data_IF_828900138829
#
_entry.id   IF_828900138829
#
_cell.length_a   1.000
_cell.length_b   1.000
_cell.length_c   1.000
_cell.angle_alpha   90.00
_cell.angle_beta   90.00
_cell.angle_gamma   90.00
#
_symmetry.space_group_name_H-M   'P 1'
#
loop_
_entity.id
_entity.type
_entity.pdbx_description
1 polymer ?
#
# COMPACT_ATOMS: atom_id res chain seq x y z
N UNK A 1 35.35 43.39 -15.40
CA UNK A 1 34.62 42.14 -16.05
C UNK A 1 35.92 41.52 -15.82
N UNK A 2 35.71 40.30 -15.71
CA UNK A 2 36.56 39.17 -15.52
C UNK A 2 36.20 37.87 -15.30
N UNK A 3 36.44 37.45 -16.25
CA UNK A 3 35.84 36.16 -16.76
C UNK A 3 35.68 34.89 -16.09
N UNK A 4 34.71 34.14 -16.53
CA UNK A 4 34.24 32.47 -15.56
C UNK A 4 34.35 31.70 -16.42
N UNK A 5 35.58 30.73 -16.36
CA UNK A 5 36.18 29.73 -17.22
C UNK A 5 35.00 28.48 -17.02
N UNK A 6 34.21 28.37 -17.62
CA UNK A 6 33.39 27.47 -17.04
C UNK A 6 33.97 26.01 -17.59
N UNK A 7 34.29 24.68 -16.72
CA UNK A 7 35.34 23.50 -16.86
C UNK A 7 34.39 22.19 -16.71
N UNK A 8 33.46 21.95 -17.73
CA UNK A 8 32.90 20.80 -18.30
C UNK A 8 33.08 19.92 -18.28
N UNK A 9 33.25 19.07 -16.99
CA UNK A 9 33.80 17.50 -17.43
C UNK A 9 32.90 16.52 -17.39
N UNK A 10 32.29 16.08 -18.71
CA UNK A 10 31.37 15.06 -18.96
C UNK A 10 32.10 13.73 -19.08
N UNK A 11 32.15 12.71 -18.28
CA UNK A 11 32.08 11.44 -18.27
C UNK A 11 30.82 10.71 -18.19
N UNK A 12 30.26 9.86 -19.66
CA UNK A 12 29.54 8.52 -19.67
C UNK A 12 30.35 7.68 -18.86
N UNK A 13 29.33 6.82 -18.28
CA UNK A 13 29.27 5.62 -17.35
C UNK A 13 29.78 4.26 -17.97
N UNK A 14 30.56 3.70 -17.51
CA UNK A 14 30.49 2.46 -17.06
C UNK A 14 30.49 1.19 -16.00
N UNK A 15 29.65 0.30 -15.75
CA UNK A 15 29.26 -0.26 -14.67
C UNK A 15 29.66 0.32 -13.12
N UNK A 16 28.64 -0.25 -12.51
CA UNK A 16 28.36 0.01 -10.70
C UNK A 16 28.12 1.60 -10.47
N UNK A 17 27.04 0.97 -8.97
CA UNK A 17 26.36 2.14 -9.05
C UNK A 17 27.17 3.12 -8.23
N UNK A 18 26.36 4.38 -9.05
CA UNK A 18 26.97 5.88 -8.28
C UNK A 18 25.56 6.96 -8.89
N UNK A 19 24.54 7.03 -8.08
CA UNK A 19 23.56 8.42 -8.23
C UNK A 19 24.51 9.32 -7.89
N UNK A 20 24.30 9.66 -9.61
CA UNK A 20 25.35 10.80 -9.56
C UNK A 20 24.14 12.28 -9.57
N UNK A 21 24.25 12.35 -8.10
CA UNK A 21 23.71 13.45 -7.74
C UNK A 21 25.08 14.98 -8.25
N UNK A 22 24.09 15.52 -9.71
CA UNK A 22 24.87 16.27 -10.01
C UNK A 22 24.38 17.72 -8.99
N UNK A 23 25.41 18.16 -8.26
CA UNK A 23 25.78 19.26 -7.55
C UNK A 23 25.80 20.52 -8.18
N UNK A 24 25.32 21.16 -8.60
CA UNK A 24 25.51 22.47 -8.94
C UNK A 24 25.90 23.24 -7.62
N UNK A 25 27.50 23.35 -7.98
CA UNK A 25 27.89 24.50 -6.10
C UNK A 25 28.13 26.12 -7.45
N UNK A 26 27.10 26.30 -6.92
CA UNK A 26 26.64 28.09 -6.83
C UNK A 26 27.88 28.66 -5.10
N UNK A 27 28.77 29.35 -5.37
CA UNK A 27 29.77 29.82 -4.44
C UNK A 27 29.44 31.24 -4.05
N UNK A 28 28.50 31.69 -3.39
CA UNK A 28 28.52 33.26 -2.78
C UNK A 28 29.38 33.37 -1.93
N UNK A 29 30.00 34.26 -1.83
CA UNK A 29 30.86 35.04 -0.57
C UNK A 29 30.04 35.92 0.29
N UNK A 30 29.58 34.72 1.45
CA UNK A 30 29.09 35.52 2.68
C UNK A 30 28.94 34.08 3.33
N UNK A 31 29.62 33.66 4.09
CA UNK A 31 29.51 32.31 5.66
C UNK A 31 28.81 33.01 6.76
N UNK A 32 27.25 32.79 6.03
CA UNK A 32 26.09 32.99 6.73
C UNK A 32 24.96 31.50 6.13
N UNK A 33 25.16 31.12 7.56
CA UNK A 33 24.47 29.46 7.27
C UNK A 33 22.95 29.65 6.98
N UNK A 34 22.79 29.38 5.36
CA UNK A 34 21.58 29.35 5.13
C UNK A 34 20.77 28.58 4.33
N UNK A 35 21.92 27.47 4.27
CA UNK A 35 21.29 26.15 3.40
C UNK A 35 21.41 24.76 3.88
N UNK A 36 20.14 24.71 4.91
CA UNK A 36 19.66 23.49 5.37
C UNK A 36 19.16 22.67 4.03
N UNK A 37 20.50 21.65 3.93
CA UNK A 37 19.86 21.23 2.49
C UNK A 37 18.33 20.62 2.46
N UNK A 38 17.77 20.89 1.23
CA UNK A 38 16.36 20.37 1.24
C UNK A 38 16.23 19.26 0.89
N UNK A 39 17.56 18.08 0.87
CA UNK A 39 17.46 16.86 0.96
C UNK A 39 16.67 16.30 2.60
N UNK A 40 18.19 16.77 3.39
CA UNK A 40 17.48 16.18 4.78
C UNK A 40 16.57 16.83 5.38
N UNK A 41 15.86 18.33 4.93
CA UNK A 41 15.15 18.32 5.24
C UNK A 41 13.39 17.47 4.54
N UNK A 42 13.53 17.09 3.55
CA UNK A 42 12.44 15.97 3.53
C UNK A 42 12.69 15.26 3.96
N UNK A 43 13.55 14.46 3.92
CA UNK A 43 13.86 13.24 4.63
C UNK A 43 13.40 13.31 6.11
N UNK A 44 14.03 14.45 7.44
CA UNK A 44 13.30 14.17 8.19
C UNK A 44 11.80 14.46 8.03
N UNK A 45 10.80 15.08 7.14
CA UNK A 45 9.61 15.29 7.21
C UNK A 45 9.43 14.14 6.63
N UNK A 46 9.51 12.96 6.01
CA UNK A 46 8.94 11.50 6.00
C UNK A 46 9.13 10.93 6.95
N UNK A 47 10.12 11.20 7.80
CA UNK A 47 10.37 10.11 9.21
C UNK A 47 9.63 10.79 10.24
N UNK A 48 9.22 11.78 10.80
CA UNK A 48 8.20 12.54 11.21
C UNK A 48 6.64 12.43 10.99
N UNK A 49 6.19 12.17 9.54
CA UNK A 49 5.21 11.21 8.98
C UNK A 49 4.57 9.96 9.16
N UNK A 50 6.06 9.48 8.96
CA UNK A 50 5.85 7.91 9.56
C UNK A 50 5.56 7.54 10.88
N UNK A 51 6.48 8.53 11.67
CA UNK A 51 5.90 8.43 13.42
C UNK A 51 4.93 8.32 13.32
N UNK A 52 3.98 9.96 13.09
CA UNK A 52 2.93 10.60 13.24
C UNK A 52 1.69 9.18 13.06
N UNK A 53 1.64 8.54 11.80
CA UNK A 53 1.24 7.67 11.34
C UNK A 53 1.09 6.45 11.95
N UNK A 54 2.37 5.59 12.70
CA UNK A 54 1.91 5.08 14.10
C UNK A 54 1.87 5.27 14.72
N UNK A 55 1.17 6.42 15.62
CA UNK A 55 0.78 7.00 16.59
C UNK A 55 -0.59 6.67 16.57
N UNK A 56 -1.29 7.25 15.12
CA UNK A 56 -2.08 7.35 15.00
C UNK A 56 -2.86 5.82 14.97
N UNK A 57 -2.25 4.73 13.97
CA UNK A 57 -2.96 3.56 13.78
C UNK A 57 -2.62 3.08 15.43
N UNK A 58 -1.68 3.11 16.43
CA UNK A 58 -1.86 2.36 17.59
C UNK A 58 -2.75 2.91 18.46
N UNK A 59 -3.26 4.37 18.56
CA UNK A 59 -4.32 4.96 18.81
C UNK A 59 -5.14 4.74 18.63
N UNK A 60 -5.86 4.14 17.10
CA UNK A 60 -6.87 3.63 16.14
C UNK A 60 -7.53 2.42 17.57
N UNK A 61 -6.02 1.85 17.22
CA UNK A 61 -6.47 0.16 17.45
C UNK A 61 -6.95 -0.22 19.04
N UNK A 62 -6.26 0.61 19.88
CA UNK A 62 -6.43 0.97 21.28
C UNK A 62 -7.69 1.26 21.58
N UNK A 63 -7.96 2.40 20.72
CA UNK A 63 -9.69 3.07 21.49
C UNK A 63 -10.67 1.75 20.85
N UNK A 64 -10.54 1.56 19.78
CA UNK A 64 -11.64 -0.20 19.28
C UNK A 64 -11.16 -0.98 20.17
N UNK A 65 -10.26 -1.65 20.85
CA UNK A 65 -10.63 -2.56 21.91
C UNK A 65 -11.44 -2.06 23.10
N UNK A 66 -11.10 -0.83 23.58
CA UNK A 66 -11.89 0.11 24.64
C UNK A 66 -12.71 -0.21 24.26
N UNK A 67 -13.59 -0.10 23.13
CA UNK A 67 -15.27 0.15 22.56
C UNK A 67 -15.62 1.26 22.16
N UNK A 68 -14.61 2.31 22.28
CA UNK A 68 -14.75 3.78 22.10
C UNK A 68 -14.89 3.89 20.01
N UNK A 69 -15.47 3.43 19.62
CA UNK A 69 -15.12 3.22 18.64
C UNK A 69 -15.33 4.99 17.26
N UNK A 70 -16.10 5.38 17.86
CA UNK A 70 -15.98 7.04 17.34
C UNK A 70 -14.53 7.71 17.07
N UNK A 71 -14.07 7.26 18.35
CA UNK A 71 -12.20 7.97 18.54
C UNK A 71 -11.65 6.82 17.90
N UNK A 72 -11.84 5.53 17.63
CA UNK A 72 -10.68 5.11 16.57
C UNK A 72 -10.89 5.02 15.23
N UNK A 73 -12.51 5.92 14.65
CA UNK A 73 -12.63 6.40 13.43
C UNK A 73 -12.01 7.23 13.51
N UNK A 74 -12.16 8.18 14.47
CA UNK A 74 -11.18 9.37 13.91
C UNK A 74 -9.81 9.72 13.93
N UNK A 75 -9.28 8.34 14.73
CA UNK A 75 -7.99 8.19 14.43
C UNK A 75 -7.60 7.45 13.53
N UNK A 76 -8.22 6.84 12.31
CA UNK A 76 -8.52 6.27 11.62
C UNK A 76 -8.58 6.56 10.12
N UNK A 77 -9.20 8.29 10.39
CA UNK A 77 -9.57 9.12 9.15
C UNK A 77 -8.32 10.17 9.54
N UNK A 78 -7.59 10.34 10.49
CA UNK A 78 -6.45 10.81 10.36
C UNK A 78 -5.40 10.03 10.42
N UNK A 79 -5.05 9.18 10.22
CA UNK A 79 -3.74 7.92 9.29
C UNK A 79 -4.64 8.06 7.85
N UNK A 80 -5.36 7.85 7.54
CA UNK A 80 -5.98 7.86 5.92
C UNK A 80 -5.22 9.51 5.49
N UNK A 81 -5.56 10.10 5.75
CA UNK A 81 -4.84 11.75 5.71
C UNK A 81 -3.53 11.69 5.53
N UNK A 82 -2.66 10.91 6.07
CA UNK A 82 -1.42 10.93 6.54
C UNK A 82 -1.18 9.83 5.20
N UNK A 83 -1.57 9.32 4.55
CA UNK A 83 -1.46 8.28 3.24
C UNK A 83 -0.53 7.53 3.54
N UNK A 84 -0.58 7.10 5.12
CA UNK A 84 0.34 5.80 5.46
C UNK A 84 -0.41 4.72 5.73
N UNK A 85 -1.60 4.81 5.69
CA UNK A 85 -2.77 3.70 5.93
C UNK A 85 -2.86 2.48 5.07
N UNK A 86 -2.56 1.39 5.50
CA UNK A 86 -2.37 -0.12 4.80
C UNK A 86 -4.14 -0.57 4.54
N UNK A 87 -3.99 -1.87 3.86
CA UNK A 87 -5.83 -2.41 3.94
C UNK A 87 -5.88 -3.07 5.05
N UNK A 88 -4.98 -3.24 5.97
CA UNK A 88 -6.10 -3.61 7.40
C UNK A 88 -6.20 -2.55 8.01
N UNK A 89 -5.66 -0.97 8.04
CA UNK A 89 -6.93 -0.15 8.63
C UNK A 89 -7.56 0.38 8.21
N UNK A 90 -8.26 0.27 6.93
CA UNK A 90 -9.60 0.53 5.98
C UNK A 90 -10.26 -0.57 6.35
N UNK A 91 -10.12 -2.03 6.98
CA UNK A 91 -10.59 -2.78 7.31
C UNK A 91 -11.06 -3.00 8.52
N UNK A 92 -10.24 -2.24 9.71
CA UNK A 92 -10.46 -2.12 10.91
C UNK A 92 -11.16 -0.78 11.24
N UNK A 93 -11.31 -0.02 10.27
CA UNK A 93 -12.35 0.75 9.71
C UNK A 93 -13.27 1.17 9.60
N UNK A 94 -13.54 -0.29 8.82
CA UNK A 94 -15.09 -0.82 8.12
C UNK A 94 -15.74 -1.78 9.55
N UNK A 95 -15.07 -2.62 10.17
CA UNK A 95 -15.28 -2.70 11.38
C UNK A 95 -15.73 -1.98 12.87
N UNK A 96 -15.41 -0.73 12.53
CA UNK A 96 -15.61 0.72 13.42
C UNK A 96 -16.99 0.90 13.66
N UNK A 97 -17.20 1.02 11.54
CA UNK A 97 -18.74 1.55 11.74
C UNK A 97 -19.06 0.19 11.41
N UNK A 98 -19.35 -1.03 11.36
CA UNK A 98 -19.76 -2.18 11.33
C UNK A 98 -20.45 -2.45 13.50
N UNK A 99 -19.63 -2.08 13.71
CA UNK A 99 -19.88 -1.81 15.23
C UNK A 99 -21.25 -0.79 15.53
N UNK A 100 -20.60 0.39 14.81
CA UNK A 100 -21.75 1.59 15.53
C UNK A 100 -23.15 0.84 14.22
N UNK A 101 -23.03 0.53 13.59
CA UNK A 101 -23.99 -0.21 12.50
C UNK A 101 -24.54 0.68 11.55
N UNK A 102 -23.80 1.43 11.15
CA UNK A 102 -23.07 1.96 9.69
C UNK A 102 -22.94 1.59 8.67
N UNK A 103 -24.03 0.91 8.06
CA UNK A 103 -23.99 -0.04 7.03
C UNK A 103 -23.04 0.76 5.70
N UNK A 104 -23.63 1.90 5.76
CA UNK A 104 -23.69 3.05 4.29
C UNK A 104 -21.81 2.71 4.67
N UNK A 105 -21.42 3.27 5.91
CA UNK A 105 -19.78 3.26 5.88
C UNK A 105 -19.30 2.23 5.80
N UNK A 106 -19.37 1.09 6.66
CA UNK A 106 -18.82 -0.23 6.83
C UNK A 106 -18.48 -1.17 5.58
N UNK A 107 -19.87 -1.09 4.89
CA UNK A 107 -19.50 -1.47 3.39
C UNK A 107 -18.77 -0.52 2.43
N UNK A 108 -18.36 1.07 2.47
CA UNK A 108 -17.54 1.12 1.82
C UNK A 108 -16.54 1.27 2.15
N UNK A 109 -15.57 1.03 3.48
CA UNK A 109 -14.19 0.84 3.50
C UNK A 109 -13.75 -1.03 3.95
N UNK A 110 -14.88 -1.51 3.49
CA UNK A 110 -14.36 -2.89 3.20
C UNK A 110 -13.95 -3.00 2.06
N UNK A 111 -14.84 -2.18 1.08
CA UNK A 111 -14.94 -2.79 -0.45
C UNK A 111 -13.35 -1.74 -0.65
N UNK A 112 -13.50 -0.50 -0.19
CA UNK A 112 -11.88 0.09 0.15
C UNK A 112 -10.33 -0.59 0.35
N UNK A 113 -10.72 -1.65 1.43
CA UNK A 113 -10.12 -2.06 1.84
C UNK A 113 -9.27 -3.94 0.73
N UNK A 114 -10.74 -4.28 0.19
CA UNK A 114 -10.12 -5.37 -0.25
C UNK A 114 -9.72 -4.70 -1.55
N UNK A 115 -10.12 -3.63 -2.16
CA UNK A 115 -9.55 -3.16 -3.44
C UNK A 115 -8.02 -2.76 -2.91
N UNK A 116 -7.53 -2.26 -2.36
CA UNK A 116 -6.41 -2.09 -1.69
C UNK A 116 -5.61 -3.14 -1.44
N UNK A 117 -6.05 -4.34 -1.30
CA UNK A 117 -5.34 -5.97 -1.06
C UNK A 117 -5.12 -6.84 -0.10
N UNK A 118 -6.69 -6.46 0.37
CA UNK A 118 -6.82 -7.27 1.95
C UNK A 118 -7.78 -8.61 1.23
N UNK A 119 -6.66 -9.87 1.23
CA UNK A 119 -7.80 -11.15 0.43
C UNK A 119 -8.37 -11.87 1.36
N UNK A 120 -8.17 -11.93 2.56
CA UNK A 120 -8.65 -12.63 3.69
C UNK A 120 -10.04 -12.95 3.70
N UNK A 121 -10.60 -12.91 2.49
CA UNK A 121 -12.59 -12.70 2.45
C UNK A 121 -13.25 -14.06 3.08
N UNK A 122 -12.25 -15.15 3.78
CA UNK A 122 -13.26 -16.22 5.05
C UNK A 122 -13.29 -15.06 6.42
N UNK A 123 -12.09 -14.32 6.38
CA UNK A 123 -11.87 -13.47 8.03
C UNK A 123 -13.47 -12.58 7.62
N UNK A 124 -13.61 -11.99 7.00
CA UNK A 124 -14.58 -10.43 6.63
C UNK A 124 -15.60 -11.55 6.78
N UNK A 125 -16.23 -12.70 6.27
CA UNK A 125 -17.74 -13.51 6.44
C UNK A 125 -17.64 -13.74 7.59
N UNK A 126 -17.17 -14.10 8.49
CA UNK A 126 -17.14 -14.10 9.61
C UNK A 126 -16.92 -13.60 10.67
N UNK A 127 -16.51 -11.72 10.14
CA UNK A 127 -16.33 -11.62 11.76
C UNK A 127 -17.77 -10.91 12.37
N UNK A 128 -17.65 -11.03 13.44
CA UNK A 128 -18.47 -10.33 14.06
C UNK A 128 -18.90 -8.81 14.54
N UNK A 129 -17.74 -8.37 13.84
CA UNK A 129 -17.82 -6.83 13.72
C UNK A 129 -18.78 -6.02 13.12
N UNK A 130 -19.51 -7.28 12.00
CA UNK A 130 -20.19 -6.89 11.19
C UNK A 130 -21.67 -7.12 11.52
N UNK A 131 -22.06 -8.11 12.55
CA UNK A 131 -23.30 -8.55 12.77
C UNK A 131 -24.35 -7.91 12.62
N UNK A 132 -24.35 -6.26 13.36
CA UNK A 132 -24.95 -5.36 13.34
C UNK A 132 -25.55 -4.88 11.88
N UNK A 133 -24.73 -4.91 10.46
CA UNK A 133 -24.96 -4.36 9.52
C UNK A 133 -25.17 -5.66 8.56
N UNK A 134 -24.63 -6.79 8.60
CA UNK A 134 -24.71 -8.35 7.47
C UNK A 134 -25.75 -8.31 7.13
N UNK A 135 -27.31 -7.87 7.54
CA UNK A 135 -28.49 -8.10 6.80
C UNK A 135 -28.82 -7.09 6.06
N UNK A 136 -28.27 -5.67 6.12
CA UNK A 136 -28.40 -4.55 5.47
C UNK A 136 -28.70 -4.65 3.88
N UNK A 137 -29.31 -4.58 3.61
CA UNK A 137 -29.17 -4.62 1.56
C UNK A 137 -27.93 -3.82 1.22
N UNK A 138 -27.46 -3.02 1.33
CA UNK A 138 -26.08 -2.25 1.20
C UNK A 138 -25.08 -3.32 1.21
N UNK A 139 -24.74 -3.52 2.59
CA UNK A 139 -23.73 -4.67 2.93
C UNK A 139 -23.78 -5.22 2.05
N UNK A 140 -25.01 -6.42 1.92
CA UNK A 140 -24.94 -7.73 1.65
C UNK A 140 -24.31 -7.60 0.03
N UNK A 141 -25.40 -6.14 -0.53
CA UNK A 141 -24.65 -6.00 -2.06
C UNK A 141 -23.28 -6.11 -2.33
N UNK A 142 -22.35 -5.33 -1.38
CA UNK A 142 -20.99 -5.28 -1.61
C UNK A 142 -20.38 -6.47 -0.96
N UNK A 143 -21.03 -7.36 -0.32
CA UNK A 143 -20.80 -8.88 0.15
C UNK A 143 -20.61 -9.27 -0.85
N UNK A 144 -21.35 -9.54 -1.40
CA UNK A 144 -21.54 -10.05 -3.27
C UNK A 144 -20.65 -9.92 -4.10
N UNK A 145 -20.25 -8.56 -4.21
CA UNK A 145 -19.21 -8.10 -5.52
C UNK A 145 -18.11 -8.68 -4.83
N UNK A 146 -17.57 -8.55 -3.63
CA UNK A 146 -16.35 -9.13 -2.56
C UNK A 146 -16.35 -10.74 -3.25
N UNK A 147 -17.26 -11.15 -2.72
CA UNK A 147 -17.01 -12.90 -2.97
C UNK A 147 -16.77 -12.96 -4.69
N UNK A 148 -18.20 -11.99 -5.40
CA UNK A 148 -17.63 -12.67 -6.48
C UNK A 148 -16.10 -12.71 -7.56
N UNK A 149 -15.61 -11.29 -6.79
CA UNK A 149 -14.65 -11.05 -7.29
C UNK A 149 -13.90 -11.73 -6.89
N UNK A 150 -13.54 -12.34 -5.76
CA UNK A 150 -12.34 -13.37 -4.96
C UNK A 150 -12.32 -14.96 -6.14
N UNK A 151 -13.18 -15.46 -5.94
CA UNK A 151 -13.93 -16.28 -7.28
C UNK A 151 -12.95 -16.29 -8.19
N UNK A 152 -12.88 -15.06 -9.10
CA UNK A 152 -12.49 -14.85 -10.48
C UNK A 152 -10.77 -14.94 -10.42
N UNK A 153 -10.25 -14.42 -8.93
CA UNK A 153 -8.89 -14.22 -9.04
C UNK A 153 -8.53 -15.58 -8.99
N UNK A 154 -9.01 -16.24 -8.01
CA UNK A 154 -8.70 -17.86 -8.10
C UNK A 154 -8.75 -18.91 -8.96
N UNK A 155 -9.90 -18.39 -9.80
CA UNK A 155 -10.08 -19.86 -11.15
C UNK A 155 -9.17 -18.94 -12.02
N UNK A 156 -8.98 -17.29 -12.37
CA UNK A 156 -8.13 -17.10 -13.04
C UNK A 156 -6.32 -17.52 -12.52
N UNK A 157 -5.58 -17.74 -11.61
CA UNK A 157 -4.64 -18.23 -10.84
C UNK A 157 -4.46 -19.53 -11.51
N UNK A 158 -5.21 -20.12 -10.74
CA UNK A 158 -5.51 -21.80 -11.07
C UNK A 158 -5.25 -21.97 -12.73
N UNK A 159 -6.18 -21.55 -13.58
CA UNK A 159 -5.95 -21.45 -14.56
C UNK A 159 -4.73 -21.08 -15.95
N UNK A 160 -4.27 -20.07 -14.82
CA UNK A 160 -3.09 -19.99 -15.33
C UNK A 160 -1.34 -20.61 -15.15
N UNK A 161 -2.17 -21.17 -13.61
CA UNK A 161 -0.61 -22.33 -13.33
C UNK A 161 -1.07 -23.59 -13.61
N UNK A 162 -2.20 -23.88 -14.47
CA UNK A 162 -2.13 -25.48 -14.78
C UNK A 162 -1.75 -25.00 -16.77
N UNK A 163 -2.03 -23.92 -17.27
CA UNK A 163 -1.09 -23.85 -18.25
C UNK A 163 0.48 -23.29 -18.78
N UNK A 164 0.59 -23.70 -17.58
CA UNK A 164 2.26 -23.04 -17.49
C UNK A 164 2.77 -25.18 -17.22
N UNK A 165 1.61 -25.09 -16.12
CA UNK A 165 2.23 -26.69 -16.01
C UNK A 165 2.24 -27.77 -17.43
N UNK A 166 1.03 -27.78 -17.75
CA UNK A 166 1.07 -28.15 -19.45
C UNK A 166 2.22 -27.82 -20.54
N UNK A 167 2.33 -26.76 -20.64
CA UNK A 167 3.34 -26.26 -21.79
C UNK A 167 4.92 -26.75 -21.01
N UNK A 168 4.96 -26.87 -19.68
CA UNK A 168 6.63 -27.38 -19.11
C UNK A 168 6.63 -28.78 -19.51
N UNK A 169 5.63 -29.53 -19.25
CA UNK A 169 5.42 -31.06 -20.00
C UNK A 169 5.42 -31.23 -20.92
N UNK A 170 4.98 -30.65 -21.92
CA UNK A 170 4.81 -30.43 -23.64
C UNK A 170 6.55 -30.53 -24.05
N UNK A 171 7.42 -29.79 -23.42
CA UNK A 171 8.33 -29.41 -23.83
C UNK A 171 9.50 -30.07 -23.12
N UNK A 172 9.35 -30.78 -21.96
CA UNK A 172 10.10 -32.23 -21.39
C UNK A 172 10.15 -33.23 -22.58
N UNK A 173 8.60 -33.75 -23.08
CA UNK A 173 8.68 -34.98 -23.67
C UNK A 173 9.29 -34.62 -25.06
N UNK A 174 9.57 -33.68 -25.74
CA UNK A 174 10.54 -32.88 -27.15
C UNK A 174 11.55 -33.45 -26.48
N UNK A 175 12.09 -32.88 -25.83
CA UNK A 175 13.64 -33.04 -25.36
C UNK A 175 14.19 -34.68 -24.88
N UNK A 176 13.35 -35.70 -24.71
CA UNK A 176 13.27 -37.11 -24.43
C UNK A 176 13.15 -37.98 -25.99
N UNK A 177 13.06 -37.20 -26.91
CA UNK A 177 13.12 -37.88 -28.30
C UNK A 177 14.52 -37.69 -29.08
N UNK A 178 15.22 -36.54 -28.97
CA UNK A 178 16.19 -36.22 -29.51
C UNK A 178 17.68 -37.11 -29.05
N UNK A 179 17.60 -37.66 -28.05
CA UNK A 179 18.40 -38.56 -27.10
C UNK A 179 18.91 -40.00 -27.77
N UNK A 180 18.19 -40.73 -28.83
CA UNK A 180 17.86 -41.81 -29.28
C UNK A 180 18.34 -42.04 -30.80
N UNK A 181 18.70 -40.92 -31.17
CA UNK A 181 19.61 -40.87 -32.91
C UNK A 181 20.79 -40.96 -33.05
#
# INVERSE_FOLDING_TARGET
>A
MKKTTLLVVSLFTLAGISLGITRERVIDKKDNMLHVDKTIQTQTLCQRLACIADKLEISAKVSFWKKNYQDAITFYHLLLKTGKSEFDDLYNLACCYGQLGDDKQAAKYLKLAVEEGFTDINHIKSDSDFEKVKNSPKFQKIMAEIIANSDKIDNSQTVRAEGIIQAAVSQELMISQDDKN
#
